data_IF_967424840245
#
_entry.id   IF_967424840245
#
_cell.length_a   1.000
_cell.length_b   1.000
_cell.length_c   1.000
_cell.angle_alpha   90.00
_cell.angle_beta   90.00
_cell.angle_gamma   90.00
#
_symmetry.space_group_name_H-M   'P 1'
#
loop_
_entity.id
_entity.type
_entity.pdbx_description
1 polymer ?
#
# COMPACT_ATOMS: atom_id res chain seq x y z
N UNK A 1 43.89 -26.04 -14.50
CA UNK A 1 42.94 -25.94 -14.85
C UNK A 1 41.48 -25.64 -13.59
N UNK A 2 41.02 -27.21 -12.73
CA UNK A 2 40.02 -26.73 -11.78
C UNK A 2 40.32 -25.42 -10.85
N UNK A 3 41.32 -25.06 -10.29
CA UNK A 3 41.27 -24.40 -9.42
C UNK A 3 40.91 -23.15 -9.90
N UNK A 4 41.38 -22.51 -10.92
CA UNK A 4 41.42 -22.04 -11.89
C UNK A 4 39.39 -21.45 -12.15
N UNK A 5 38.97 -22.56 -12.51
CA UNK A 5 37.47 -22.16 -12.45
C UNK A 5 36.51 -22.61 -11.67
N UNK A 6 37.14 -23.22 -10.47
CA UNK A 6 36.42 -22.92 -9.35
C UNK A 6 36.27 -21.31 -8.38
N UNK A 7 38.16 -20.51 -8.89
CA UNK A 7 37.95 -19.21 -8.21
C UNK A 7 36.75 -18.48 -9.43
N UNK A 8 36.88 -18.72 -10.64
CA UNK A 8 36.18 -18.11 -11.74
C UNK A 8 34.37 -18.16 -11.65
N UNK A 9 34.30 -19.20 -11.07
CA UNK A 9 33.05 -19.52 -10.37
C UNK A 9 32.68 -19.20 -9.03
N UNK A 10 33.37 -19.19 -8.37
CA UNK A 10 33.14 -18.39 -6.99
C UNK A 10 33.32 -16.68 -7.38
N UNK A 11 33.74 -16.11 -7.79
CA UNK A 11 33.90 -14.85 -8.43
C UNK A 11 32.42 -14.22 -9.05
N UNK A 12 32.06 -15.39 -10.04
CA UNK A 12 30.65 -14.98 -10.78
C UNK A 12 29.33 -15.32 -9.62
N UNK A 13 29.52 -16.26 -8.99
CA UNK A 13 28.75 -16.23 -8.00
C UNK A 13 28.62 -15.01 -6.46
N UNK A 14 29.69 -14.66 -6.33
CA UNK A 14 29.78 -13.14 -5.51
C UNK A 14 29.26 -12.43 -6.00
N UNK A 15 29.43 -12.43 -7.53
CA UNK A 15 28.43 -10.88 -8.00
C UNK A 15 27.30 -10.83 -8.28
N UNK A 16 26.82 -11.99 -8.32
CA UNK A 16 25.53 -12.52 -8.69
C UNK A 16 24.70 -11.99 -7.21
N UNK A 17 25.48 -12.48 -6.04
CA UNK A 17 24.59 -11.95 -5.10
C UNK A 17 25.01 -10.78 -4.34
N UNK A 18 25.95 -9.91 -4.68
CA UNK A 18 25.81 -8.39 -4.74
C UNK A 18 25.05 -7.92 -5.47
N UNK A 19 25.02 -8.32 -7.10
CA UNK A 19 23.22 -7.71 -7.57
C UNK A 19 22.11 -8.17 -7.22
N UNK A 20 21.82 -8.73 -6.72
CA UNK A 20 20.58 -9.35 -5.53
C UNK A 20 20.32 -8.55 -4.78
N UNK A 21 21.61 -8.47 -3.74
CA UNK A 21 21.46 -7.84 -2.76
C UNK A 21 21.33 -6.39 -3.15
N UNK A 22 22.31 -5.43 -3.94
CA UNK A 22 21.49 -4.20 -4.06
C UNK A 22 20.61 -3.68 -5.16
N UNK A 23 19.83 -5.03 -5.48
CA UNK A 23 18.65 -4.77 -6.50
C UNK A 23 17.67 -3.97 -5.96
N UNK A 24 17.15 -4.14 -4.87
CA UNK A 24 16.05 -3.04 -4.37
C UNK A 24 16.84 -1.58 -4.20
N UNK A 25 17.58 -1.24 -3.54
CA UNK A 25 18.57 0.32 -3.39
C UNK A 25 18.93 0.57 -5.27
N UNK A 26 19.20 0.17 -6.33
CA UNK A 26 19.20 0.33 -7.43
C UNK A 26 17.76 0.42 -8.06
N UNK A 27 16.95 -0.11 -7.97
CA UNK A 27 15.30 0.02 -7.95
C UNK A 27 14.24 1.31 -7.62
N UNK A 28 15.18 1.87 -6.25
CA UNK A 28 14.39 3.09 -5.32
C UNK A 28 15.19 4.27 -6.29
N UNK A 29 17.17 4.29 -6.67
CA UNK A 29 17.51 5.10 -7.15
C UNK A 29 16.85 5.59 -8.29
N UNK A 30 16.25 4.63 -9.18
CA UNK A 30 15.64 4.70 -10.60
C UNK A 30 14.46 5.23 -10.04
N UNK A 31 13.58 6.05 -8.83
CA UNK A 31 12.60 6.37 -8.80
C UNK A 31 11.17 5.25 -8.91
N UNK A 32 11.31 4.34 -8.03
CA UNK A 32 10.47 3.75 -7.48
C UNK A 32 9.41 4.64 -6.53
N UNK A 33 9.82 4.92 -5.32
CA UNK A 33 9.23 5.71 -4.49
C UNK A 33 10.50 7.05 -4.27
N UNK A 34 9.89 8.24 -5.05
CA UNK A 34 11.18 9.09 -4.86
C UNK A 34 10.66 9.51 -3.35
N UNK A 35 11.50 10.17 -2.89
CA UNK A 35 11.77 11.08 -2.03
C UNK A 35 11.65 12.64 -2.18
N UNK A 36 10.79 13.84 -1.81
CA UNK A 36 10.36 15.02 -2.28
C UNK A 36 11.18 15.87 -1.36
N UNK A 37 12.50 16.30 -1.52
CA UNK A 37 13.73 17.09 -1.00
C UNK A 37 12.28 18.54 -0.05
N UNK A 38 11.32 18.74 -1.02
CA UNK A 38 11.17 19.89 -0.18
C UNK A 38 10.04 19.90 0.51
N UNK A 39 9.14 18.10 0.81
CA UNK A 39 8.94 18.13 1.95
C UNK A 39 8.66 18.41 2.98
N UNK A 40 7.41 19.21 3.67
CA UNK A 40 6.83 19.67 4.77
C UNK A 40 6.89 19.20 5.73
N UNK A 41 7.33 19.15 6.67
CA UNK A 41 6.95 18.19 8.23
C UNK A 41 5.20 18.87 8.52
N UNK A 42 4.59 18.32 8.39
CA UNK A 42 3.38 18.86 8.61
C UNK A 42 2.63 18.70 10.60
N UNK A 43 2.22 19.62 11.67
CA UNK A 43 1.54 18.79 12.51
C UNK A 43 0.37 19.28 12.38
N UNK A 44 -0.71 18.25 12.67
CA UNK A 44 -2.37 18.17 12.30
C UNK A 44 -2.58 17.40 13.73
N UNK A 45 -2.34 17.84 14.62
CA UNK A 45 -2.89 17.03 16.00
C UNK A 45 -4.59 17.80 16.07
N UNK A 46 -5.28 16.65 16.64
CA UNK A 46 -6.70 16.17 16.69
C UNK A 46 -7.33 16.62 14.96
N UNK A 47 -6.60 16.14 14.28
CA UNK A 47 -7.45 15.98 12.92
C UNK A 47 -7.65 14.64 12.60
N UNK A 48 -8.69 14.62 10.95
CA UNK A 48 -9.07 12.79 11.08
C UNK A 48 -8.84 12.67 9.85
N UNK A 49 -8.10 11.44 9.43
CA UNK A 49 -7.92 11.44 7.92
C UNK A 49 -8.58 9.86 7.90
N UNK A 50 -9.42 9.71 6.45
CA UNK A 50 -10.06 8.23 6.47
C UNK A 50 -8.93 7.85 5.47
N UNK A 51 -8.70 6.24 5.22
CA UNK A 51 -7.90 5.74 4.17
C UNK A 51 -8.92 4.73 3.56
N UNK A 52 -9.77 4.45 2.58
CA UNK A 52 -10.20 4.32 1.77
C UNK A 52 -9.72 3.06 0.60
N UNK A 53 -9.83 1.62 0.84
CA UNK A 53 -9.35 0.27 0.55
C UNK A 53 -9.98 -0.21 -0.58
N UNK A 54 -10.33 -0.88 -1.27
CA UNK A 54 -10.78 -2.01 -1.86
C UNK A 54 -11.08 -3.02 -1.10
N UNK A 55 -12.26 -4.16 -1.45
CA UNK A 55 -12.61 -5.12 -0.53
C UNK A 55 -12.10 -6.36 -1.68
N UNK A 56 -11.92 -6.22 -2.75
CA UNK A 56 -11.20 -6.99 -3.97
C UNK A 56 -10.49 -7.71 -4.02
N UNK A 57 -9.87 -8.86 -3.79
CA UNK A 57 -8.72 -9.54 -3.29
C UNK A 57 -8.35 -10.72 -4.63
N UNK A 58 -9.27 -10.73 -5.45
CA UNK A 58 -8.88 -11.57 -6.75
C UNK A 58 -9.12 -11.15 -7.99
N UNK A 59 -7.65 -11.79 -8.87
CA UNK A 59 -7.68 -10.82 -10.25
C UNK A 59 -7.76 -11.79 -10.98
N UNK A 60 -9.97 -11.50 -11.38
CA UNK A 60 -10.39 -12.46 -12.26
C UNK A 60 -11.00 -11.87 -13.25
N UNK A 61 -10.97 -12.15 -14.27
CA UNK A 61 -11.98 -11.62 -15.32
C UNK A 61 -13.23 -12.07 -15.39
N UNK A 62 -13.85 -11.40 -16.62
CA UNK A 62 -15.07 -10.77 -16.08
C UNK A 62 -16.01 -11.64 -16.38
N UNK A 63 -16.85 -12.73 -15.23
CA UNK A 63 -17.59 -13.77 -14.96
C UNK A 63 -17.26 -14.83 -14.61
N UNK A 64 -15.65 -14.95 -14.46
CA UNK A 64 -15.13 -15.85 -13.66
C UNK A 64 -14.64 -15.05 -11.82
N UNK A 65 -14.47 -16.82 -11.31
CA UNK A 65 -14.59 -16.37 -9.81
C UNK A 65 -13.39 -16.55 -9.04
N UNK A 66 -12.46 -16.85 -10.04
CA UNK A 66 -10.84 -17.19 -9.42
C UNK A 66 -10.21 -16.73 -10.66
N UNK A 67 -8.27 -16.34 -10.03
CA UNK A 67 -7.64 -15.64 -10.26
C UNK A 67 -6.65 -15.35 -9.44
N UNK A 68 -5.28 -15.03 -9.47
CA UNK A 68 -4.43 -14.40 -8.87
C UNK A 68 -4.31 -13.74 -7.53
N UNK A 69 -4.04 -13.72 -6.71
CA UNK A 69 -4.39 -12.33 -5.25
C UNK A 69 -3.70 -10.89 -5.59
N UNK A 70 -4.61 -10.63 -5.30
CA UNK A 70 -4.28 -8.92 -5.65
C UNK A 70 -5.29 -7.94 -4.79
N UNK A 71 -5.49 -6.78 -4.64
CA UNK A 71 -5.49 -5.76 -3.37
C UNK A 71 -5.02 -4.36 -3.99
N UNK A 72 -4.90 -4.00 -2.93
CA UNK A 72 -4.64 -2.32 -2.53
C UNK A 72 -3.26 -2.40 -3.05
N UNK A 73 -2.48 -1.68 -3.77
CA UNK A 73 -0.77 -1.37 -3.94
C UNK A 73 -0.46 -1.18 -2.56
N UNK A 74 0.15 -1.86 -2.13
CA UNK A 74 0.79 -1.66 -0.53
C UNK A 74 1.70 -0.25 -0.30
N UNK A 75 2.45 0.38 -1.07
CA UNK A 75 2.78 1.44 -1.12
C UNK A 75 1.94 2.76 -0.94
N UNK A 76 0.56 2.85 -1.46
CA UNK A 76 -0.11 3.55 -2.01
C UNK A 76 -1.43 3.75 -0.53
N UNK A 77 -1.51 2.70 -0.33
CA UNK A 77 -1.86 2.53 1.25
C UNK A 77 -1.09 2.98 2.57
N UNK A 78 0.25 2.39 2.54
CA UNK A 78 0.95 2.53 3.94
C UNK A 78 1.64 3.91 3.95
N UNK A 79 1.93 4.50 3.08
CA UNK A 79 2.90 5.66 2.51
C UNK A 79 1.72 6.53 3.52
N UNK A 80 0.35 6.58 2.55
CA UNK A 80 -0.34 8.06 2.95
C UNK A 80 -0.76 7.19 4.77
N UNK A 81 -1.49 6.02 5.17
CA UNK A 81 -1.56 5.71 6.18
C UNK A 81 -0.21 6.47 7.43
N UNK A 82 1.03 6.03 7.20
CA UNK A 82 2.06 6.65 8.00
C UNK A 82 2.55 8.39 8.22
N UNK A 83 2.11 8.96 6.81
CA UNK A 83 2.17 10.31 6.63
C UNK A 83 1.21 10.76 7.94
N UNK A 84 0.41 10.39 7.65
CA UNK A 84 -1.32 10.91 8.41
C UNK A 84 -1.09 10.85 10.17
N UNK A 85 -0.52 9.85 10.08
CA UNK A 85 -0.09 8.88 11.52
C UNK A 85 1.09 9.88 12.15
N UNK A 86 2.02 10.35 11.10
CA UNK A 86 3.50 11.06 11.57
C UNK A 86 3.08 12.29 11.93
N UNK A 87 2.12 12.74 11.21
CA UNK A 87 2.10 14.19 11.03
C UNK A 87 0.75 14.34 12.35
N UNK A 88 0.24 13.64 13.29
CA UNK A 88 -0.06 13.65 14.46
C UNK A 88 -1.77 13.34 14.22
N UNK A 89 -2.65 12.71 13.24
CA UNK A 89 -3.44 12.98 12.72
C UNK A 89 -4.26 11.47 13.22
N UNK A 90 -5.63 11.18 14.17
CA UNK A 90 -6.23 10.27 13.97
C UNK A 90 -6.31 9.48 12.77
N UNK A 91 -6.06 8.57 12.40
CA UNK A 91 -5.84 7.49 11.03
C UNK A 91 -7.03 6.40 11.20
N UNK A 92 -8.28 5.96 10.57
CA UNK A 92 -8.97 5.09 10.36
C UNK A 92 -9.14 5.07 8.74
N UNK A 93 -8.82 3.22 9.06
CA UNK A 93 -8.75 2.29 7.96
C UNK A 93 -10.12 1.98 7.53
N UNK A 94 -10.93 2.00 6.27
CA UNK A 94 -12.21 1.80 5.49
C UNK A 94 -11.56 0.51 4.41
N UNK A 95 -12.68 -0.08 3.80
CA UNK A 95 -12.89 -0.63 2.90
C UNK A 95 -14.34 -0.90 2.42
N UNK A 96 -14.92 -0.75 1.31
CA UNK A 96 -15.97 -0.79 0.82
C UNK A 96 -16.85 -2.21 1.03
N UNK A 97 -16.25 -3.17 2.13
CA UNK A 97 -17.41 -4.01 2.55
C UNK A 97 -17.07 -4.26 4.24
N UNK A 98 -15.81 -3.51 4.49
CA UNK A 98 -15.28 -3.70 5.94
C UNK A 98 -14.04 -5.16 6.21
N UNK A 99 -13.69 -5.37 7.33
CA UNK A 99 -13.33 -6.42 7.32
C UNK A 99 -11.76 -6.67 7.01
N UNK A 100 -11.56 -7.51 6.46
CA UNK A 100 -9.69 -7.48 5.91
C UNK A 100 -9.77 -6.71 4.71
N UNK A 101 -8.65 -6.32 4.61
CA UNK A 101 -8.36 -5.10 3.18
C UNK A 101 -7.47 -6.26 2.50
N UNK A 102 -7.82 -6.78 1.51
CA UNK A 102 -6.60 -7.90 0.60
C UNK A 102 -5.62 -6.36 0.26
N UNK A 103 -4.22 -7.04 0.56
CA UNK A 103 -3.08 -6.27 -0.14
C UNK A 103 -2.67 -7.22 -1.18
N UNK A 104 -2.09 -6.46 -2.47
CA UNK A 104 -1.44 -7.34 -3.33
C UNK A 104 -0.31 -7.67 -2.95
N UNK A 105 -0.37 -8.63 -2.79
CA UNK A 105 1.22 -9.39 -2.69
C UNK A 105 2.52 -9.00 -3.33
N UNK A 106 2.15 -8.70 -4.40
CA UNK A 106 3.24 -8.51 -5.71
C UNK A 106 4.28 -7.11 -5.10
N UNK A 107 3.33 -5.94 -4.37
CA UNK A 107 3.69 -4.93 -3.99
C UNK A 107 4.61 -4.79 -2.74
N UNK A 108 4.59 -5.89 -2.25
CA UNK A 108 4.96 -6.13 -1.10
C UNK A 108 6.62 -6.94 -1.04
N UNK A 109 6.58 -7.23 -2.78
CA UNK A 109 7.88 -7.59 -3.06
C UNK A 109 9.23 -6.75 -2.56
N UNK A 110 10.04 -7.50 -1.74
CA UNK A 110 11.43 -6.90 -1.10
C UNK A 110 11.84 -5.63 -2.53
N UNK A 111 11.79 -5.73 -3.46
CA UNK A 111 12.68 -5.06 -4.40
C UNK A 111 11.43 -4.04 -4.93
N UNK A 112 10.43 -3.79 -4.71
CA UNK A 112 9.42 -2.56 -5.08
C UNK A 112 9.27 -1.93 -4.10
N UNK A 113 8.59 -2.56 -2.34
CA UNK A 113 8.43 -2.18 -0.83
C UNK A 113 9.04 -0.75 -0.79
N UNK A 114 7.95 0.25 -0.01
CA UNK A 114 8.38 1.35 0.32
C UNK A 114 9.45 1.26 1.93
N UNK A 115 9.75 2.14 2.49
CA UNK A 115 10.12 1.95 4.04
C UNK A 115 8.87 1.92 4.65
N UNK A 116 8.01 2.75 4.48
CA UNK A 116 6.28 2.27 5.18
C UNK A 116 6.03 0.97 4.98
N UNK A 117 6.13 0.35 3.71
CA UNK A 117 5.60 -1.12 3.78
C UNK A 117 6.97 -1.54 4.62
N UNK A 118 7.38 -1.68 4.69
CA UNK A 118 8.53 -2.43 5.85
C UNK A 118 7.83 -1.97 7.10
N UNK A 119 7.74 -0.82 7.19
CA UNK A 119 7.09 -0.12 8.89
C UNK A 119 5.94 -0.94 9.18
N UNK A 120 5.08 -1.50 8.45
CA UNK A 120 4.35 -1.57 8.52
C UNK A 120 3.89 -3.39 8.85
N UNK A 121 4.79 -3.88 7.58
CA UNK A 121 4.80 -5.66 8.19
C UNK A 121 5.46 -5.85 9.44
N UNK A 122 6.09 -4.85 9.93
CA UNK A 122 6.33 -4.80 11.81
C UNK A 122 5.40 -3.68 12.69
N UNK A 123 4.39 -3.35 12.08
CA UNK A 123 3.26 -3.12 13.05
C UNK A 123 2.01 -3.55 13.44
N UNK A 124 2.46 -4.34 14.45
CA UNK A 124 0.46 -4.97 15.14
C UNK A 124 -0.10 -4.37 14.94
N UNK A 125 -0.16 -2.78 15.09
CA UNK A 125 -1.31 -1.71 15.50
C UNK A 125 -2.08 -1.94 13.73
N UNK A 126 -1.25 -1.36 13.36
CA UNK A 126 -1.95 -1.11 11.80
C UNK A 126 -2.14 -2.20 11.38
N UNK A 127 -1.52 -3.31 11.05
CA UNK A 127 -1.84 -4.72 10.69
C UNK A 127 -3.66 -5.14 11.40
N UNK A 128 -3.30 -5.06 12.58
CA UNK A 128 -5.37 -5.44 13.14
C UNK A 128 -5.73 -4.32 12.71
N UNK A 129 -5.85 -2.82 12.26
CA UNK A 129 -6.44 -1.93 11.96
C UNK A 129 -7.39 -2.59 10.37
N UNK A 130 -5.99 -2.85 9.70
CA UNK A 130 -6.09 -3.19 8.37
C UNK A 130 -6.69 -4.69 8.11
N UNK A 131 -6.66 -5.62 9.12
CA UNK A 131 -7.77 -6.90 9.28
C UNK A 131 -8.80 -6.69 10.10
N UNK A 132 -9.63 -5.33 10.43
CA UNK A 132 -10.62 -5.33 10.78
C UNK A 132 -11.16 -3.81 10.88
N UNK A 133 -10.69 -3.62 8.85
CA UNK A 133 -11.20 -1.92 7.93
C UNK A 133 -13.00 -1.70 8.73
N UNK A 134 -13.43 -0.79 8.72
CA UNK A 134 -14.38 -0.19 8.88
C UNK A 134 -15.02 0.07 6.98
N UNK A 135 -16.17 -0.88 6.95
CA UNK A 135 -16.94 -0.38 6.13
C UNK A 135 -17.39 0.86 5.74
N UNK A 136 -17.59 1.50 4.81
CA UNK A 136 -17.85 2.92 4.38
C UNK A 136 -19.19 3.05 4.17
N UNK A 137 -20.38 2.05 4.39
CA UNK A 137 -21.77 2.36 4.77
C UNK A 137 -21.98 2.68 5.66
N UNK A 138 -21.00 2.36 6.66
CA UNK A 138 -21.72 2.79 8.19
C UNK A 138 -20.57 4.03 8.57
N UNK A 139 -19.95 5.18 7.85
CA UNK A 139 -19.03 6.21 7.97
C UNK A 139 -19.56 7.71 7.45
N UNK A 140 -19.91 8.25 7.85
CA UNK A 140 -19.88 9.90 8.16
C UNK A 140 -18.38 10.85 7.47
N UNK A 141 -18.14 10.67 6.08
CA UNK A 141 -17.58 11.30 5.26
C UNK A 141 -17.37 12.96 5.81
N UNK A 142 -17.77 13.47 6.38
CA UNK A 142 -17.90 14.97 6.75
C UNK A 142 -17.48 15.13 7.74
N UNK A 143 -16.69 14.00 8.75
CA UNK A 143 -16.15 13.75 9.88
C UNK A 143 -14.76 14.03 9.86
N UNK A 144 -14.21 14.09 8.84
CA UNK A 144 -12.83 13.66 8.19
C UNK A 144 -12.35 14.99 7.63
N UNK A 145 -11.13 15.40 8.01
CA UNK A 145 -10.39 16.70 7.17
C UNK A 145 -9.68 15.72 6.19
N UNK A 146 -9.41 14.80 5.92
CA UNK A 146 -8.80 13.89 4.65
C UNK A 146 -9.28 12.84 4.04
N UNK A 147 -10.25 12.80 3.56
CA UNK A 147 -9.93 11.07 3.02
C UNK A 147 -8.68 10.73 1.67
N UNK A 148 -8.81 9.86 2.05
CA UNK A 148 -7.47 9.25 1.28
C UNK A 148 -8.08 7.89 0.18
N UNK A 149 -7.94 7.97 -1.29
CA UNK A 149 -8.49 6.34 -1.73
C UNK A 149 -6.92 6.07 -2.10
N UNK A 150 -6.85 4.58 -1.88
CA UNK A 150 -5.94 3.55 -2.04
C UNK A 150 -6.21 3.17 -3.23
N UNK A 151 -5.79 3.06 -4.22
CA UNK A 151 -5.58 2.17 -5.74
C UNK A 151 -5.10 0.89 -5.81
N UNK A 152 -5.05 0.32 -6.56
CA UNK A 152 -3.85 -0.83 -6.53
C UNK A 152 -4.91 -1.92 -7.93
N UNK A 153 -5.22 -2.90 -8.14
CA UNK A 153 -5.50 -3.64 -9.19
C UNK A 153 -7.10 -3.96 -8.52
N UNK A 154 -7.21 -4.34 -7.14
CA UNK A 154 -8.54 -4.93 -6.48
C UNK A 154 -9.47 -2.80 -6.75
N UNK A 155 -8.88 -1.79 -6.53
CA UNK A 155 -9.66 -1.07 -7.20
C UNK A 155 -10.69 -0.59 -8.38
N UNK A 156 -10.23 -1.50 -9.29
CA UNK A 156 -10.64 -1.27 -10.55
C UNK A 156 -12.19 -2.02 -10.53
N UNK A 157 -12.48 -3.03 -9.65
CA UNK A 157 -13.34 -4.07 -9.47
C UNK A 157 -14.52 -3.40 -8.58
N UNK A 158 -13.97 -2.48 -7.44
CA UNK A 158 -15.68 -2.20 -6.22
C UNK A 158 -15.37 -0.78 -6.54
N UNK A 159 -14.15 0.26 -5.95
CA UNK A 159 -14.23 0.99 -5.74
C UNK A 159 -14.89 2.37 -7.08
N UNK A 160 -14.60 1.90 -8.40
CA UNK A 160 -15.09 2.91 -9.15
C UNK A 160 -16.48 2.27 -9.61
N UNK A 161 -16.86 1.59 -9.10
CA UNK A 161 -18.62 1.16 -8.98
C UNK A 161 -19.15 1.57 -7.81
N UNK A 162 -18.78 1.82 -6.98
CA UNK A 162 -19.27 2.21 -5.61
C UNK A 162 -20.56 3.43 -5.48
N UNK A 163 -21.88 3.23 -5.87
CA UNK A 163 -22.65 4.35 -5.52
C UNK A 163 -22.64 4.75 -4.15
N UNK A 164 -21.83 4.11 -3.00
CA UNK A 164 -22.28 5.15 -2.27
C UNK A 164 -20.57 5.57 -2.03
N UNK A 165 -20.17 4.97 -2.19
CA UNK A 165 -18.47 5.89 -2.11
C UNK A 165 -18.86 7.23 -2.75
N UNK A 166 -19.58 7.12 -4.17
CA UNK A 166 -19.50 8.24 -5.20
C UNK A 166 -20.49 9.58 -4.53
N UNK A 167 -21.38 9.14 -3.83
CA UNK A 167 -22.16 10.04 -2.66
C UNK A 167 -21.62 10.08 -1.47
N UNK A 168 -21.02 9.63 -0.88
CA UNK A 168 -20.29 9.63 0.51
C UNK A 168 -18.86 11.10 0.43
N UNK A 169 -18.07 10.86 -0.93
CA UNK A 169 -17.47 11.60 -1.66
C UNK A 169 -18.12 13.04 -1.52
N UNK A 170 -19.06 12.81 -2.97
CA UNK A 170 -19.63 14.23 -3.11
C UNK A 170 -20.22 14.85 -1.67
N UNK A 171 -21.01 14.22 -0.74
CA UNK A 171 -21.49 14.88 0.43
C UNK A 171 -20.41 15.48 1.74
N UNK A 172 -18.92 15.11 1.56
CA UNK A 172 -17.84 15.25 2.13
C UNK A 172 -17.27 16.66 1.37
N UNK A 173 -17.62 16.40 0.07
CA UNK A 173 -16.63 17.84 -0.74
C UNK A 173 -17.57 19.16 -0.66
N UNK A 174 -19.03 18.74 -0.92
CA UNK A 174 -19.83 20.39 -0.77
C UNK A 174 -20.43 20.18 0.59
#
# INVERSE_FOLDING_TARGET
MLKKMLIGAGAVLSLVVLLVLALPTIVHSLGVHPVYEDARDYSLPGKRALLITTSHGVLNAPGETGGDPTGVMASEFTIAYYQFLDAGMEVEISSIKGGEIPIDPQTLNRVIRSPEDERYLQDSVAQAKAKNSLKIDDLDFTRYDVVWIAGGWGAAYDLGYSDVLGQKVSEAYY
#
